data_IF_091402815791
#
_entry.id   IF_091402815791
#
_cell.length_a   1.000
_cell.length_b   1.000
_cell.length_c   1.000
_cell.angle_alpha   90.00
_cell.angle_beta   90.00
_cell.angle_gamma   90.00
#
_symmetry.space_group_name_H-M   'P 1'
#
loop_
_entity.id
_entity.type
_entity.pdbx_description
1 polymer ?
#
# COMPACT_ATOMS: atom_id res chain seq x y z
N UNK A 1 -9.09 -9.62 -24.88
CA UNK A 1 -10.27 -9.41 -24.48
C UNK A 1 -9.73 -8.78 -22.98
N UNK A 2 -9.95 -7.05 -23.24
CA UNK A 2 -10.44 -6.13 -21.98
C UNK A 2 -9.74 -6.13 -20.92
N UNK A 3 -8.13 -5.58 -21.06
CA UNK A 3 -7.41 -5.11 -19.94
C UNK A 3 -7.52 -3.46 -19.46
N UNK A 4 -8.09 -2.94 -19.51
CA UNK A 4 -8.61 -1.70 -19.20
C UNK A 4 -9.48 -1.67 -18.08
N UNK A 5 -8.39 -0.62 -16.89
CA UNK A 5 -9.32 -0.54 -15.63
C UNK A 5 -9.75 -1.02 -14.79
N UNK A 6 -8.93 -2.12 -14.25
CA UNK A 6 -9.30 -2.92 -13.18
C UNK A 6 -8.55 -2.13 -11.55
N UNK A 7 -7.57 -1.38 -12.11
CA UNK A 7 -6.76 -0.43 -10.92
C UNK A 7 -6.90 0.52 -10.22
N UNK A 8 -8.15 1.43 -11.38
CA UNK A 8 -8.63 2.78 -11.43
C UNK A 8 -10.13 2.39 -10.57
N UNK A 9 -10.75 1.12 -10.75
CA UNK A 9 -11.16 0.81 -9.31
C UNK A 9 -11.25 0.12 -7.93
N UNK A 10 -9.87 0.75 -7.54
CA UNK A 10 -9.46 0.25 -6.69
C UNK A 10 -9.85 1.41 -5.22
N UNK A 11 -10.26 0.82 -4.06
CA UNK A 11 -10.06 2.28 -2.81
C UNK A 11 -8.46 3.23 -3.18
N UNK A 12 -7.81 2.18 -3.40
CA UNK A 12 -6.38 2.85 -3.52
C UNK A 12 -6.24 3.99 -4.59
N UNK A 13 -6.55 3.56 -5.55
CA UNK A 13 -6.55 5.02 -6.42
C UNK A 13 -7.39 6.06 -6.36
N UNK A 14 -8.66 5.54 -5.90
CA UNK A 14 -9.47 6.43 -5.57
C UNK A 14 -9.40 7.15 -4.73
N UNK A 15 -8.96 6.91 -3.40
CA UNK A 15 -8.15 8.12 -2.49
C UNK A 15 -6.70 8.61 -2.84
N UNK A 16 -6.03 7.57 -3.29
CA UNK A 16 -4.90 8.77 -4.17
C UNK A 16 -4.96 9.54 -5.25
N UNK A 17 -5.97 9.78 -6.11
CA UNK A 17 -6.54 10.95 -7.40
C UNK A 17 -6.99 12.27 -6.37
N UNK A 18 -7.97 12.06 -4.97
CA UNK A 18 -8.70 12.49 -4.55
C UNK A 18 -7.26 13.70 -3.43
N UNK A 19 -6.91 12.58 -2.44
CA UNK A 19 -6.20 13.11 -1.08
C UNK A 19 -4.24 13.59 -1.67
N UNK A 20 -3.55 12.63 -2.55
CA UNK A 20 -2.30 12.98 -2.59
C UNK A 20 -1.68 13.98 -3.31
N UNK A 21 -2.38 15.12 -3.91
CA UNK A 21 -1.75 16.42 -3.52
C UNK A 21 -1.88 17.13 -1.90
N UNK A 22 -2.84 17.00 -1.20
CA UNK A 22 -2.50 17.39 0.27
C UNK A 22 -2.21 16.69 1.04
N UNK A 23 -2.17 15.20 0.95
CA UNK A 23 -1.68 14.74 1.78
C UNK A 23 -1.00 14.73 2.66
N UNK A 24 0.39 15.44 2.38
CA UNK A 24 1.04 16.19 3.29
C UNK A 24 0.38 16.81 4.30
N UNK A 25 -0.25 17.97 4.09
CA UNK A 25 -0.79 18.97 5.21
C UNK A 25 -2.22 17.76 5.83
N UNK A 26 -2.95 17.46 5.29
CA UNK A 26 -4.13 16.76 5.60
C UNK A 26 -4.14 15.06 6.56
N UNK A 27 -2.73 14.55 6.28
CA UNK A 27 -2.56 13.67 7.00
C UNK A 27 -1.74 14.28 8.38
N UNK A 28 -1.87 15.16 8.42
CA UNK A 28 -0.60 15.73 9.67
C UNK A 28 -2.34 16.41 10.96
N UNK A 29 -3.19 16.37 10.70
CA UNK A 29 -4.62 17.25 11.55
C UNK A 29 -4.35 16.22 12.22
N UNK A 30 -4.68 17.03 13.33
CA UNK A 30 -5.18 16.32 14.82
C UNK A 30 -6.71 15.67 14.53
N UNK A 31 -7.39 15.68 13.83
CA UNK A 31 -8.86 14.86 14.26
C UNK A 31 -8.47 13.67 14.09
N UNK A 32 -9.16 12.64 14.56
CA UNK A 32 -9.39 11.57 15.12
C UNK A 32 -9.65 10.99 13.18
N UNK A 33 -10.88 11.17 12.44
CA UNK A 33 -10.45 11.01 11.09
C UNK A 33 -9.93 11.62 9.94
N UNK A 34 -9.33 11.47 9.02
CA UNK A 34 -8.78 12.28 8.53
C UNK A 34 -9.29 12.45 7.12
N UNK A 35 -10.23 11.48 6.60
CA UNK A 35 -11.14 11.37 5.42
C UNK A 35 -12.78 11.04 6.21
N UNK A 36 -13.97 11.69 5.23
CA UNK A 36 -14.88 11.20 5.40
C UNK A 36 -15.00 10.03 3.79
N UNK A 37 -15.10 8.73 4.28
CA UNK A 37 -15.60 7.87 3.14
C UNK A 37 -17.12 7.62 3.12
N UNK A 38 -17.03 8.15 1.62
CA UNK A 38 -18.62 7.66 1.03
C UNK A 38 -18.51 6.65 0.03
N UNK A 39 -19.46 6.00 -0.14
CA UNK A 39 -19.65 5.08 -0.55
C UNK A 39 -21.10 4.84 -1.57
N UNK A 40 -20.58 5.31 -2.81
CA UNK A 40 -21.71 5.91 -3.68
C UNK A 40 -22.13 4.14 -3.99
N UNK A 41 -23.87 4.33 -3.85
CA UNK A 41 -25.10 3.47 -3.96
C UNK A 41 -25.15 2.39 -2.89
N UNK A 42 -24.18 2.77 -1.77
CA UNK A 42 -24.40 2.17 -0.02
C UNK A 42 -24.96 2.72 0.74
N UNK A 43 -26.31 2.11 0.84
CA UNK A 43 -27.19 3.31 2.64
C UNK A 43 -26.43 2.53 3.26
N UNK A 44 -25.15 3.35 3.93
CA UNK A 44 -24.30 3.97 4.97
C UNK A 44 -24.72 4.80 5.90
N UNK A 45 -25.16 5.04 7.09
CA UNK A 45 -25.11 5.67 8.36
C UNK A 45 -24.45 6.05 8.89
N UNK A 46 -23.09 5.25 9.38
CA UNK A 46 -21.98 4.78 9.94
C UNK A 46 -20.95 5.59 9.69
N UNK A 47 -20.57 6.61 10.10
CA UNK A 47 -19.58 7.36 9.77
C UNK A 47 -17.84 7.14 9.75
N UNK A 48 -17.96 6.53 11.29
CA UNK A 48 -16.56 5.90 11.88
C UNK A 48 -16.06 4.76 11.45
N UNK A 49 -17.62 3.65 10.50
CA UNK A 49 -17.47 2.28 10.03
C UNK A 49 -16.73 2.21 8.66
N UNK A 50 -17.13 3.56 7.96
CA UNK A 50 -16.53 3.76 6.64
C UNK A 50 -15.17 3.78 6.65
N UNK A 51 -14.93 5.10 7.65
CA UNK A 51 -13.19 5.54 7.59
C UNK A 51 -12.68 4.09 7.36
N UNK A 52 -12.80 3.67 8.60
CA UNK A 52 -11.67 2.27 8.96
C UNK A 52 -11.99 1.06 7.82
N UNK A 53 -13.36 1.14 6.78
CA UNK A 53 -13.60 0.32 5.98
C UNK A 53 -12.70 0.18 4.67
N UNK A 54 -12.79 1.84 4.70
CA UNK A 54 -11.70 2.35 3.66
C UNK A 54 -10.37 2.27 3.65
N UNK A 55 -9.56 2.07 4.69
CA UNK A 55 -8.30 2.02 5.11
C UNK A 55 -8.01 0.52 4.74
N UNK A 56 -9.01 -0.61 5.61
CA UNK A 56 -8.44 -1.72 5.44
C UNK A 56 -9.04 -2.22 3.64
N UNK A 57 -9.86 -1.37 3.08
CA UNK A 57 -9.36 -2.02 1.40
C UNK A 57 -8.68 -0.99 0.69
N UNK A 58 -7.86 -0.14 1.19
CA UNK A 58 -6.53 0.55 0.81
C UNK A 58 -5.58 -0.19 0.59
N UNK A 59 -5.32 -0.95 2.36
CA UNK A 59 -4.32 -1.69 2.51
C UNK A 59 -4.31 -3.18 1.29
N UNK A 60 -5.47 -3.49 1.67
CA UNK A 60 -5.95 -5.18 0.55
C UNK A 60 -5.88 -4.15 -0.83
N UNK A 61 -6.04 -3.37 -1.23
CA UNK A 61 -5.59 -3.03 -2.98
C UNK A 61 -3.78 -3.06 -2.84
N UNK A 62 -3.01 -2.09 -2.02
CA UNK A 62 -1.89 -2.27 -1.68
C UNK A 62 -1.04 -3.75 -1.92
N UNK A 63 -1.74 -4.27 -0.90
CA UNK A 63 -1.40 -6.30 -0.88
C UNK A 63 -2.24 -6.97 -2.20
N UNK A 64 -2.58 -6.40 -3.75
CA UNK A 64 -2.68 -7.27 -4.56
C UNK A 64 -2.67 -7.35 -5.52
N UNK A 65 -2.95 -7.74 -6.89
CA UNK A 65 -2.48 -7.72 -7.89
C UNK A 65 -3.06 -6.83 -9.25
N UNK A 66 -4.04 -6.65 -8.73
CA UNK A 66 -4.59 -4.95 -8.86
C UNK A 66 -3.79 -3.80 -8.90
N UNK A 67 -3.08 -3.41 -8.38
CA UNK A 67 -2.40 -2.48 -8.46
C UNK A 67 -0.47 -3.07 -9.03
N UNK A 68 0.25 -2.14 -10.18
CA UNK A 68 1.27 -2.57 -10.44
C UNK A 68 2.29 -2.17 -9.52
N UNK A 69 2.12 -1.94 -8.10
CA UNK A 69 3.21 -1.34 -7.69
C UNK A 69 3.77 -2.21 -6.13
N UNK A 70 3.03 -3.41 -6.13
CA UNK A 70 3.97 -4.45 -5.73
C UNK A 70 3.60 -6.00 -6.24
N UNK A 71 4.33 -6.71 -5.90
CA UNK A 71 4.19 -8.13 -5.91
C UNK A 71 4.60 -9.01 -5.64
N UNK A 72 3.89 -9.69 -5.23
CA UNK A 72 4.34 -11.46 -3.88
C UNK A 72 6.14 -11.81 -4.52
N UNK A 73 6.00 -11.96 -3.08
CA UNK A 73 7.38 -12.25 -2.53
C UNK A 73 7.88 -13.70 -3.53
N UNK A 74 9.36 -13.98 -3.85
CA UNK A 74 9.13 -15.27 -4.40
C UNK A 74 8.61 -16.53 -4.13
N UNK A 75 8.88 -16.86 -2.99
CA UNK A 75 8.39 -18.11 -1.66
C UNK A 75 7.05 -17.79 -1.77
N UNK A 76 6.28 -16.92 -2.64
CA UNK A 76 4.72 -16.48 -2.34
C UNK A 76 4.46 -17.31 -3.85
N UNK A 77 5.12 -16.87 -4.74
CA UNK A 77 5.32 -16.62 -5.97
C UNK A 77 5.14 -18.60 -6.49
N UNK A 78 6.32 -19.04 -5.70
CA UNK A 78 6.31 -20.81 -5.84
C UNK A 78 5.93 -21.05 -4.96
N UNK A 79 4.76 -20.96 -3.88
CA UNK A 79 4.38 -21.56 -2.67
C UNK A 79 5.29 -21.91 -2.03
N UNK A 80 6.88 -21.87 -1.81
CA UNK A 80 7.39 -22.77 -1.38
C UNK A 80 8.32 -21.68 -0.20
N UNK A 81 8.84 -21.99 1.34
CA UNK A 81 9.38 -21.66 1.88
C UNK A 81 8.22 -20.70 2.98
N UNK A 82 8.85 -19.28 3.76
CA UNK A 82 8.78 -18.88 4.73
C UNK A 82 7.67 -17.51 3.91
N UNK A 83 7.16 -16.63 4.82
CA UNK A 83 6.67 -15.13 4.19
C UNK A 83 5.91 -15.40 2.75
N UNK A 84 5.62 -16.24 2.73
CA UNK A 84 4.60 -16.89 1.29
C UNK A 84 3.48 -15.65 1.20
N UNK A 85 2.78 -14.97 1.81
CA UNK A 85 2.13 -13.67 1.72
C UNK A 85 2.40 -12.55 1.94
N UNK A 86 3.74 -12.34 1.96
CA UNK A 86 4.17 -11.25 1.86
C UNK A 86 4.55 -10.76 0.49
N UNK A 87 4.78 -9.43 0.14
CA UNK A 87 4.39 -8.60 -0.99
C UNK A 87 6.27 -7.40 -0.84
N UNK A 88 6.59 -7.60 -1.65
CA UNK A 88 7.95 -6.70 -2.60
C UNK A 88 7.04 -5.79 -2.77
N UNK A 89 7.94 -4.39 -3.09
CA UNK A 89 8.17 -3.36 -4.42
C UNK A 89 7.95 -4.09 -5.75
N UNK A 90 7.43 -3.09 -6.87
CA UNK A 90 7.95 -3.81 -8.12
C UNK A 90 9.06 -3.64 -8.71
N UNK A 91 9.40 -4.49 -9.72
CA UNK A 91 11.09 -4.40 -9.94
C UNK A 91 10.99 -3.49 -10.96
N UNK A 92 11.14 -2.52 -11.54
CA UNK A 92 12.05 -1.84 -12.35
C UNK A 92 12.83 -2.18 -13.21
N UNK A 93 13.01 -2.08 -14.76
CA UNK A 93 14.44 -2.48 -14.91
C UNK A 93 15.68 -1.54 -14.69
N UNK A 94 16.59 -2.21 -14.23
CA UNK A 94 17.58 -0.74 -13.63
C UNK A 94 18.09 -0.05 -14.74
N UNK A 95 17.85 0.02 -15.57
CA UNK A 95 17.96 1.37 -17.33
C UNK A 95 17.47 2.24 -17.04
N UNK A 96 15.73 2.12 -16.57
CA UNK A 96 14.59 2.54 -17.28
C UNK A 96 13.99 3.16 -15.40
N UNK A 97 14.04 4.57 -15.49
CA UNK A 97 13.25 5.70 -14.89
C UNK A 97 11.87 4.89 -14.42
N UNK A 98 11.60 4.59 -13.11
CA UNK A 98 10.57 4.57 -12.52
C UNK A 98 9.10 5.57 -13.22
N UNK A 99 8.12 5.28 -13.95
CA UNK A 99 7.55 6.39 -14.54
C UNK A 99 6.87 6.97 -13.13
N UNK A 100 6.89 8.85 -13.31
CA UNK A 100 6.20 9.28 -12.35
C UNK A 100 5.03 8.84 -11.82
N UNK A 101 3.94 9.02 -12.42
CA UNK A 101 2.79 7.96 -12.11
C UNK A 101 2.89 7.14 -11.05
N UNK A 102 3.68 6.20 -10.49
CA UNK A 102 4.27 5.71 -9.89
C UNK A 102 5.01 5.61 -8.27
N UNK A 103 5.66 6.37 -9.00
CA UNK A 103 6.74 7.62 -7.96
C UNK A 103 5.80 8.38 -7.13
N UNK A 104 4.95 8.88 -8.12
CA UNK A 104 3.65 9.49 -6.89
C UNK A 104 2.58 8.71 -6.07
N UNK A 105 2.45 7.39 -6.69
CA UNK A 105 1.48 6.52 -5.89
C UNK A 105 2.43 6.17 -4.43
N UNK A 106 3.73 5.34 -4.51
CA UNK A 106 4.54 5.06 -3.83
C UNK A 106 4.93 6.08 -2.57
N UNK A 107 4.72 7.55 -3.05
CA UNK A 107 5.26 8.68 -1.83
C UNK A 107 3.36 8.63 -1.44
N UNK A 108 2.29 8.89 -1.65
CA UNK A 108 1.11 8.55 -1.39
C UNK A 108 1.50 7.54 0.12
N UNK A 109 1.58 5.89 -0.41
CA UNK A 109 1.80 4.83 0.24
C UNK A 109 2.36 5.35 1.50
N UNK A 110 4.03 5.98 1.90
CA UNK A 110 4.79 6.31 2.21
C UNK A 110 4.01 7.65 3.38
N UNK A 111 3.05 8.06 2.78
CA UNK A 111 2.46 8.98 3.22
C UNK A 111 1.39 7.94 4.27
N UNK A 112 0.72 7.82 3.84
CA UNK A 112 -0.29 6.58 4.53
C UNK A 112 0.61 6.32 5.73
N UNK A 113 1.65 5.55 5.77
CA UNK A 113 2.59 4.97 6.66
C UNK A 113 2.96 6.36 7.79
N UNK A 114 3.21 7.27 7.14
CA UNK A 114 3.42 7.91 8.49
C UNK A 114 2.09 8.97 8.65
N UNK A 115 0.99 8.41 8.40
CA UNK A 115 -0.29 8.96 8.66
C UNK A 115 -1.05 7.78 9.84
N UNK A 116 -0.48 6.35 9.57
CA UNK A 116 -0.82 5.24 9.92
C UNK A 116 -0.17 5.14 11.68
N UNK A 117 1.59 5.79 11.56
CA UNK A 117 2.01 5.73 12.53
C UNK A 117 1.42 7.29 13.78
N UNK A 118 1.24 8.15 13.21
CA UNK A 118 0.81 9.40 13.75
C UNK A 118 -0.59 9.30 14.92
N UNK A 119 -1.32 8.24 13.99
CA UNK A 119 -2.68 8.07 14.85
C UNK A 119 -2.48 6.77 15.13
N UNK A 120 -1.86 6.15 15.32
CA UNK A 120 -1.79 4.75 16.16
C UNK A 120 -2.54 4.04 15.00
N UNK A 121 -2.92 3.79 13.97
CA UNK A 121 -3.67 3.19 13.09
C UNK A 121 -3.12 2.00 12.98
N UNK A 122 -3.88 0.52 13.06
CA UNK A 122 -2.85 -0.33 12.46
C UNK A 122 -3.28 -0.67 11.05
N UNK A 123 -2.26 -0.81 10.13
CA UNK A 123 -2.83 -0.83 8.82
C UNK A 123 -2.20 -2.59 8.38
N UNK A 124 -3.43 -2.89 7.81
CA UNK A 124 -3.03 -4.62 7.52
C UNK A 124 -1.92 -4.88 6.09
N UNK A 125 -1.14 -4.43 6.39
CA UNK A 125 -0.12 -4.66 5.32
C UNK A 125 1.15 -6.40 5.81
N UNK A 126 1.63 -6.58 4.67
CA UNK A 126 2.16 -7.54 4.70
C UNK A 126 3.36 -7.34 4.00
N UNK A 127 4.37 -6.51 4.36
CA UNK A 127 5.33 -6.55 3.13
C UNK A 127 6.55 -7.41 3.99
N UNK A 128 7.76 -7.76 2.95
CA UNK A 128 8.70 -8.57 3.62
C UNK A 128 9.90 -7.08 4.66
N UNK A 129 10.05 -8.03 5.54
CA UNK A 129 11.27 -7.34 6.04
C UNK A 129 12.76 -6.36 5.83
N UNK A 130 12.88 -6.62 4.48
CA UNK A 130 13.89 -6.26 3.38
C UNK A 130 13.20 -4.83 3.33
N UNK A 131 12.26 -4.52 3.18
CA UNK A 131 11.15 -3.19 3.34
C UNK A 131 11.84 -2.46 3.98
N UNK A 132 11.38 -2.83 5.82
CA UNK A 132 11.19 -2.13 6.54
C UNK A 132 12.48 -2.16 7.47
N UNK A 133 13.29 -3.20 6.56
CA UNK A 133 14.97 -2.47 7.38
C UNK A 133 15.51 -1.26 6.22
N UNK A 134 15.06 -1.30 5.06
CA UNK A 134 15.27 -0.27 4.25
C UNK A 134 14.57 0.90 4.87
N UNK A 135 13.48 1.30 5.35
CA UNK A 135 13.29 1.84 5.47
C UNK A 135 13.74 2.90 6.96
N UNK A 136 14.31 1.94 7.74
CA UNK A 136 15.51 1.74 9.28
C UNK A 136 16.44 2.21 8.75
N UNK A 137 17.61 1.81 7.73
CA UNK A 137 18.69 2.39 7.00
C UNK A 137 19.36 0.93 7.90
N UNK A 138 18.34 0.45 8.03
CA UNK A 138 19.33 -1.47 8.97
C UNK A 138 19.80 -1.95 7.35
N UNK A 139 21.05 -3.12 8.32
CA UNK A 139 21.72 -3.89 7.60
C UNK A 139 20.76 -5.16 7.31
N UNK A 140 20.64 -5.61 5.30
CA UNK A 140 20.05 -6.51 5.17
C UNK A 140 20.90 -7.86 5.42
N UNK A 141 21.02 -9.07 5.77
CA UNK A 141 21.77 -10.15 5.73
C UNK A 141 21.09 -11.46 4.98
N UNK A 142 21.76 -12.18 5.10
CA UNK A 142 21.86 -13.59 3.79
C UNK A 142 20.58 -14.14 4.41
N UNK A 143 20.27 -14.27 5.74
CA UNK A 143 18.98 -14.28 6.12
C UNK A 143 17.73 -14.22 5.32
N UNK A 144 17.93 -12.69 5.95
CA UNK A 144 16.45 -12.01 5.62
C UNK A 144 15.89 -12.13 4.10
N UNK A 145 16.99 -12.56 3.13
CA UNK A 145 16.90 -12.92 1.40
C UNK A 145 16.52 -14.51 1.64
N UNK A 146 16.92 -15.31 2.31
CA UNK A 146 17.00 -16.59 2.11
C UNK A 146 14.97 -16.46 3.04
N UNK A 147 14.60 -15.96 3.67
CA UNK A 147 13.25 -15.75 4.33
C UNK A 147 12.17 -15.25 3.40
N UNK A 148 12.72 -15.53 2.44
CA UNK A 148 11.77 -14.69 1.00
C UNK A 148 11.98 -15.27 -0.29
N UNK A 149 13.60 -16.09 -0.30
CA UNK A 149 13.55 -16.26 -1.97
C UNK A 149 14.34 -17.66 -1.57
N UNK A 150 14.14 -18.49 -1.49
CA UNK A 150 14.52 -19.97 -1.57
C UNK A 150 15.01 -20.42 -2.84
#
# INVERSE_FOLDING_TARGET
STNTNNSENTMFYQAYQQLHTKAHIIFRRSNEQIWHAQYIGMHSTDHGGAYRDSLTRICSDICSLRLSLFILCPNGRTNIGLNRDCWIPNVFPPNKSIPNKYKRQYRFIGQLFGMAIRKKHYLNIKFVILLWKKLLNELISIEDIKDIDL
#
